data_IF_270558527871
#
_entry.id   IF_270558527871
#
_cell.length_a   1.000
_cell.length_b   1.000
_cell.length_c   1.000
_cell.angle_alpha   90.00
_cell.angle_beta   90.00
_cell.angle_gamma   90.00
#
_symmetry.space_group_name_H-M   'P 1'
#
loop_
_entity.id
_entity.type
_entity.pdbx_description
1 polymer ?
#
# COMPACT_ATOMS: atom_id res chain seq x y z
N UNK A 1 30.49 -29.68 -17.10
CA UNK A 1 31.11 -30.95 -16.25
C UNK A 1 30.28 -31.01 -14.79
N UNK A 2 30.59 -29.70 -13.69
CA UNK A 2 29.91 -29.70 -12.34
C UNK A 2 28.80 -29.91 -12.71
N UNK A 3 27.55 -29.19 -13.22
CA UNK A 3 26.17 -29.22 -13.11
C UNK A 3 25.92 -30.71 -13.98
N UNK A 4 26.85 -31.51 -14.48
CA UNK A 4 26.62 -32.87 -14.66
C UNK A 4 26.68 -33.64 -13.56
N UNK A 5 27.77 -33.40 -13.12
CA UNK A 5 28.06 -34.42 -11.85
C UNK A 5 26.68 -33.65 -10.60
N UNK A 6 26.54 -32.67 -10.20
CA UNK A 6 25.59 -32.93 -9.49
C UNK A 6 23.85 -32.99 -10.14
N UNK A 7 23.89 -33.23 -11.16
CA UNK A 7 22.60 -33.83 -11.64
C UNK A 7 22.51 -35.50 -11.60
N UNK A 8 23.99 -35.76 -11.88
CA UNK A 8 24.12 -37.42 -11.16
C UNK A 8 23.89 -37.52 -9.91
N UNK A 9 24.57 -36.89 -9.06
CA UNK A 9 24.75 -37.13 -7.62
C UNK A 9 23.49 -37.02 -7.26
N UNK A 10 22.63 -35.95 -7.35
CA UNK A 10 21.37 -35.43 -7.03
C UNK A 10 20.39 -37.23 -7.03
N UNK A 11 20.35 -37.28 -8.49
CA UNK A 11 19.96 -38.65 -9.41
C UNK A 11 19.61 -40.01 -7.96
N UNK A 12 21.03 -40.15 -7.40
CA UNK A 12 21.90 -40.89 -6.83
C UNK A 12 21.65 -41.57 -5.25
N UNK A 13 21.23 -40.07 -4.70
CA UNK A 13 20.97 -39.38 -3.28
C UNK A 13 19.61 -40.35 -2.89
N UNK A 14 19.85 -41.10 -1.44
CA UNK A 14 18.36 -41.51 -1.07
C UNK A 14 17.62 -40.54 -0.26
N UNK A 15 18.13 -39.38 -0.32
CA UNK A 15 17.59 -38.16 0.60
C UNK A 15 18.13 -36.99 -0.61
N UNK A 16 17.94 -36.78 -1.15
CA UNK A 16 18.47 -35.90 -2.24
C UNK A 16 17.91 -34.17 -1.89
N UNK A 17 16.98 -34.07 -1.24
CA UNK A 17 17.12 -33.01 -0.63
C UNK A 17 17.70 -32.65 0.00
N UNK A 18 17.70 -33.13 1.55
CA UNK A 18 18.58 -32.85 2.37
C UNK A 18 19.97 -33.19 2.17
N UNK A 19 20.52 -34.13 1.66
CA UNK A 19 21.75 -34.04 1.04
C UNK A 19 22.42 -33.15 0.38
N UNK A 20 21.54 -32.66 -0.46
CA UNK A 20 21.79 -31.24 -1.43
C UNK A 20 22.20 -29.90 -0.68
N UNK A 21 21.05 -29.44 0.57
CA UNK A 21 21.18 -28.65 1.43
C UNK A 21 22.30 -28.81 2.09
N UNK A 22 22.56 -29.79 2.97
CA UNK A 22 24.29 -30.63 3.62
C UNK A 22 25.53 -29.99 2.48
N UNK A 23 25.56 -30.16 0.78
CA UNK A 23 26.09 -30.05 0.11
C UNK A 23 26.38 -28.55 -0.14
N UNK A 24 25.47 -27.71 -0.03
CA UNK A 24 25.40 -26.49 -0.41
C UNK A 24 26.36 -25.73 0.98
N UNK A 25 25.32 -26.22 2.04
CA UNK A 25 25.96 -25.62 3.17
C UNK A 25 27.52 -25.39 3.38
N UNK A 26 27.91 -27.19 3.18
CA UNK A 26 29.46 -27.53 3.10
C UNK A 26 30.56 -26.64 2.78
N UNK A 27 29.85 -26.62 1.03
CA UNK A 27 30.54 -26.07 -0.01
C UNK A 27 30.97 -24.34 0.48
N UNK A 28 29.47 -23.85 0.79
CA UNK A 28 29.48 -22.75 1.41
C UNK A 28 30.85 -21.92 2.85
N UNK A 29 30.62 -22.73 3.06
CA UNK A 29 32.16 -22.76 4.91
C UNK A 29 33.30 -23.17 4.30
N UNK A 30 33.40 -24.33 3.05
CA UNK A 30 35.06 -24.86 2.83
C UNK A 30 35.44 -24.16 1.64
N UNK A 31 34.60 -24.03 0.34
CA UNK A 31 35.26 -23.73 -0.90
C UNK A 31 34.72 -22.54 -1.34
N UNK A 32 35.29 -21.60 -2.34
CA UNK A 32 35.34 -20.34 -2.88
C UNK A 32 33.93 -20.60 -3.99
N UNK A 33 32.33 -20.44 -4.15
CA UNK A 33 31.65 -20.55 -4.31
C UNK A 33 31.95 -20.15 -5.98
N UNK A 34 32.18 -20.48 -6.52
CA UNK A 34 32.30 -19.60 -8.24
C UNK A 34 30.93 -19.56 -8.99
N UNK A 35 31.14 -18.50 -9.67
CA UNK A 35 29.62 -18.08 -10.45
C UNK A 35 29.01 -19.27 -11.24
N UNK A 36 29.76 -19.94 -12.11
CA UNK A 36 28.98 -21.27 -12.57
C UNK A 36 28.58 -22.24 -10.93
N UNK A 37 28.80 -22.43 -9.91
CA UNK A 37 28.30 -23.24 -8.76
C UNK A 37 26.92 -22.89 -8.30
N UNK A 38 27.30 -20.84 -8.29
CA UNK A 38 26.40 -20.28 -7.45
C UNK A 38 25.14 -20.67 -8.53
N UNK A 39 25.25 -20.55 -9.76
CA UNK A 39 23.81 -20.67 -10.58
C UNK A 39 23.19 -21.96 -10.43
N UNK A 40 23.92 -23.10 -10.62
CA UNK A 40 23.42 -24.27 -10.02
C UNK A 40 23.31 -24.51 -8.99
N UNK A 41 23.49 -23.81 -8.06
CA UNK A 41 22.89 -24.17 -6.34
C UNK A 41 21.08 -23.17 -6.88
N UNK A 42 21.47 -22.17 -6.98
CA UNK A 42 20.20 -21.13 -7.53
C UNK A 42 19.40 -22.20 -8.24
N UNK A 43 19.44 -22.61 -9.70
CA UNK A 43 18.29 -23.75 -10.07
C UNK A 43 18.05 -24.84 -9.77
N UNK A 44 18.59 -25.62 -8.83
CA UNK A 44 18.28 -26.61 -7.94
C UNK A 44 17.72 -26.62 -6.62
N UNK A 45 18.17 -25.56 -5.61
CA UNK A 45 17.42 -25.17 -4.86
C UNK A 45 16.01 -24.34 -5.04
N UNK A 46 15.84 -23.59 -6.19
CA UNK A 46 14.81 -23.01 -6.34
C UNK A 46 13.55 -24.32 -7.02
N UNK A 47 13.94 -25.65 -7.48
CA UNK A 47 13.21 -26.30 -7.72
C UNK A 47 13.04 -27.04 -6.16
N UNK A 48 13.74 -27.17 -5.02
CA UNK A 48 12.96 -28.01 -3.73
C UNK A 48 12.29 -26.88 -3.16
N UNK A 49 12.70 -26.00 -3.09
CA UNK A 49 11.71 -24.98 -2.32
C UNK A 49 9.97 -24.81 -3.00
N UNK A 50 9.99 -24.79 -4.23
CA UNK A 50 8.98 -24.97 -4.69
C UNK A 50 8.03 -25.94 -4.53
N UNK A 51 8.07 -27.08 -3.81
CA UNK A 51 7.64 -28.15 -2.99
C UNK A 51 7.30 -28.24 -1.74
N UNK A 52 8.06 -27.30 -1.29
CA UNK A 52 8.20 -27.19 0.57
C UNK A 52 6.58 -26.39 0.58
N UNK A 53 5.90 -26.82 2.01
CA UNK A 53 5.19 -26.51 2.98
C UNK A 53 5.69 -25.08 3.60
N UNK A 54 4.88 -24.45 4.00
CA UNK A 54 5.35 -23.19 4.83
C UNK A 54 5.37 -23.59 5.92
N UNK A 55 5.87 -24.72 6.90
CA UNK A 55 6.06 -25.13 7.99
C UNK A 55 7.42 -25.39 8.08
N UNK A 56 7.47 -26.78 6.69
CA UNK A 56 9.10 -26.96 6.09
C UNK A 56 9.88 -25.49 6.14
N UNK A 57 9.11 -24.64 5.23
CA UNK A 57 10.27 -23.66 4.37
C UNK A 57 10.63 -22.75 5.89
N UNK A 58 9.41 -22.35 7.02
CA UNK A 58 10.02 -21.70 8.12
C UNK A 58 11.29 -22.80 8.86
N UNK A 59 11.30 -23.85 9.26
CA UNK A 59 12.33 -24.72 9.78
C UNK A 59 13.47 -24.26 8.54
N UNK A 60 13.57 -24.84 7.53
CA UNK A 60 14.78 -24.24 6.65
C UNK A 60 15.12 -22.90 6.71
N UNK A 61 14.37 -22.35 7.03
CA UNK A 61 15.06 -20.62 7.32
C UNK A 61 15.98 -21.00 8.34
N UNK A 62 15.42 -21.13 9.40
CA UNK A 62 16.02 -21.72 11.00
C UNK A 62 17.22 -21.89 10.27
N UNK A 63 17.32 -23.18 9.99
CA UNK A 63 18.59 -24.04 9.46
C UNK A 63 19.49 -22.88 8.63
N UNK A 64 18.93 -22.28 7.60
CA UNK A 64 19.85 -21.46 7.14
C UNK A 64 20.69 -20.03 8.00
N UNK A 65 19.78 -19.93 8.80
CA UNK A 65 20.09 -18.59 10.10
C UNK A 65 21.20 -19.21 11.07
N UNK A 66 21.12 -20.72 11.10
CA UNK A 66 22.38 -20.89 12.21
C UNK A 66 23.62 -21.67 11.40
N UNK A 67 23.74 -22.12 9.77
CA UNK A 67 24.24 -22.04 9.13
C UNK A 67 25.14 -20.89 8.33
N UNK A 68 24.46 -19.84 8.50
CA UNK A 68 24.89 -18.36 8.15
C UNK A 68 26.52 -17.60 9.14
N UNK A 69 26.37 -18.55 10.42
CA UNK A 69 27.34 -17.98 11.15
C UNK A 69 28.66 -18.69 10.20
N UNK A 70 28.46 -19.36 9.58
CA UNK A 70 29.57 -20.59 9.01
C UNK A 70 30.28 -20.30 8.00
N UNK A 71 29.59 -19.49 7.37
CA UNK A 71 29.48 -19.28 5.97
C UNK A 71 31.16 -18.40 6.05
N UNK A 72 32.27 -18.97 4.91
CA UNK A 72 33.43 -18.16 4.18
C UNK A 72 33.23 -16.51 4.15
N UNK A 73 33.64 -15.40 4.64
CA UNK A 73 33.69 -14.47 4.18
C UNK A 73 33.25 -14.19 2.44
N UNK A 74 33.78 -14.59 1.96
CA UNK A 74 34.33 -14.21 0.37
C UNK A 74 32.69 -14.97 -0.24
N UNK A 75 32.18 -15.80 0.59
CA UNK A 75 30.92 -16.19 -0.52
C UNK A 75 29.75 -15.86 0.67
N UNK A 76 30.05 -14.89 1.05
CA UNK A 76 28.62 -14.24 2.15
C UNK A 76 27.65 -14.07 0.88
N UNK A 77 28.04 -12.95 0.41
CA UNK A 77 27.18 -11.94 -0.75
C UNK A 77 26.37 -13.08 -1.87
N UNK A 78 27.07 -14.35 -1.90
CA UNK A 78 26.61 -15.14 -3.15
C UNK A 78 25.63 -15.80 -2.52
N UNK A 79 26.09 -16.27 -1.20
CA UNK A 79 25.12 -17.10 -0.65
C UNK A 79 23.79 -16.39 -0.22
N UNK A 80 23.63 -15.07 0.14
CA UNK A 80 22.88 -14.73 0.39
C UNK A 80 21.93 -14.24 -0.45
N UNK A 81 22.71 -13.65 -1.85
CA UNK A 81 21.80 -13.88 -3.29
C UNK A 81 21.18 -15.30 -3.35
N UNK A 82 21.81 -15.82 -3.06
CA UNK A 82 21.32 -17.30 -3.36
C UNK A 82 19.71 -17.51 -2.34
N UNK A 83 19.66 -17.43 -1.22
CA UNK A 83 18.83 -17.44 -0.05
C UNK A 83 17.98 -16.52 -0.48
N UNK A 84 18.06 -14.89 -0.99
CA UNK A 84 16.88 -14.06 -1.38
C UNK A 84 16.05 -14.58 -2.41
N UNK A 85 16.97 -15.51 -3.69
CA UNK A 85 15.98 -16.13 -4.69
C UNK A 85 15.59 -16.93 -4.40
N UNK A 86 15.50 -18.14 -3.61
CA UNK A 86 14.72 -18.90 -2.86
C UNK A 86 13.60 -18.91 -2.14
N UNK A 87 13.65 -17.56 -1.16
CA UNK A 87 12.23 -16.93 -0.68
C UNK A 87 11.70 -16.33 -1.36
N UNK A 88 12.10 -15.46 -2.30
CA UNK A 88 11.26 -15.02 -3.67
C UNK A 88 10.81 -15.80 -4.12
N UNK A 89 11.23 -17.11 -4.70
CA UNK A 89 10.59 -17.62 -5.59
C UNK A 89 9.40 -18.85 -4.96
N UNK A 90 10.05 -19.01 -3.59
CA UNK A 90 9.00 -19.80 -2.46
C UNK A 90 7.60 -18.91 -2.03
N UNK A 91 7.62 -17.29 -1.95
CA UNK A 91 7.03 -16.30 -1.53
C UNK A 91 5.77 -16.58 -3.10
N UNK A 92 6.46 -16.31 -3.84
CA UNK A 92 6.01 -16.23 -5.14
C UNK A 92 5.07 -17.53 -6.09
N UNK A 93 5.88 -18.82 -5.43
CA UNK A 93 4.62 -20.05 -5.61
C UNK A 93 3.79 -20.34 -4.65
N UNK A 94 3.90 -19.57 -3.28
CA UNK A 94 2.85 -20.02 -2.14
C UNK A 94 1.65 -19.11 -3.03
N UNK A 95 1.73 -17.60 -3.24
CA UNK A 95 0.99 -17.32 -3.18
C UNK A 95 0.60 -17.51 -4.41
N UNK A 96 0.99 -18.01 -5.84
CA UNK A 96 -0.06 -18.35 -7.22
C UNK A 96 -0.71 -19.93 -6.93
N UNK A 97 -0.23 -20.86 -5.37
CA UNK A 97 -0.45 -22.29 -5.45
C UNK A 97 -1.82 -21.31 -4.65
N UNK A 98 -2.17 -20.49 -4.15
CA UNK A 98 -3.89 -20.23 -3.55
C UNK A 98 -5.02 -20.03 -3.98
N UNK A 99 -5.37 -21.29 -4.64
CA UNK A 99 -6.99 -21.03 -5.09
C UNK A 99 -7.59 -20.41 -3.69
N UNK A 100 -9.01 -20.09 -3.60
CA UNK A 100 -9.54 -19.00 -2.70
C UNK A 100 -9.94 -19.53 -1.58
N UNK A 101 -9.52 -20.90 -1.13
CA UNK A 101 -9.39 -21.87 0.27
C UNK A 101 -8.87 -21.61 1.14
N UNK A 102 -8.69 -20.16 2.02
CA UNK A 102 -7.49 -19.78 3.04
C UNK A 102 -7.20 -21.11 3.60
N UNK A 103 -5.61 -21.43 3.97
CA UNK A 103 -4.99 -22.55 4.46
C UNK A 103 -3.84 -21.48 5.61
N UNK A 104 -3.47 -20.04 4.63
CA UNK A 104 -2.14 -19.38 5.13
C UNK A 104 -2.78 -18.63 5.79
N UNK A 105 -1.99 -18.91 7.49
CA UNK A 105 -2.53 -17.97 8.59
C UNK A 105 -1.74 -17.09 7.96
N UNK A 106 -2.45 -15.49 8.78
CA UNK A 106 -1.93 -14.16 8.33
C UNK A 106 -0.41 -14.11 9.79
N UNK A 107 -0.30 -15.23 10.59
CA UNK A 107 0.72 -15.59 11.33
C UNK A 107 2.05 -15.99 10.93
N UNK A 108 1.69 -17.01 9.98
CA UNK A 108 2.29 -17.68 8.69
C UNK A 108 3.30 -16.62 8.43
N UNK A 109 2.26 -15.58 7.54
CA UNK A 109 2.72 -14.82 6.61
C UNK A 109 3.84 -13.55 7.63
N UNK A 110 3.66 -13.51 8.84
CA UNK A 110 4.01 -12.71 9.65
C UNK A 110 5.15 -12.80 10.15
N UNK A 111 5.91 -14.03 10.16
CA UNK A 111 6.98 -15.11 10.29
C UNK A 111 7.72 -15.05 9.07
N UNK A 112 6.96 -14.86 7.93
CA UNK A 112 7.70 -15.18 6.95
C UNK A 112 8.59 -13.68 6.14
N UNK A 113 7.78 -12.91 6.64
CA UNK A 113 7.91 -11.15 6.78
C UNK A 113 9.47 -10.94 7.16
N UNK A 114 9.38 -11.50 8.08
CA UNK A 114 10.59 -11.27 9.94
C UNK A 114 11.70 -12.17 9.18
N UNK A 115 11.20 -13.40 8.33
CA UNK A 115 12.49 -14.15 8.01
C UNK A 115 13.12 -13.33 6.79
N UNK A 116 12.16 -13.01 5.63
CA UNK A 116 12.56 -12.21 4.64
C UNK A 116 13.55 -10.98 4.87
N UNK A 117 13.15 -10.46 6.39
CA UNK A 117 14.03 -8.92 6.42
C UNK A 117 15.81 -9.46 7.16
N UNK A 118 15.73 -10.48 8.22
CA UNK A 118 16.93 -11.06 8.80
C UNK A 118 17.67 -11.89 7.49
N UNK A 119 17.04 -12.63 6.65
CA UNK A 119 17.77 -13.24 5.34
C UNK A 119 18.20 -12.53 3.78
N UNK A 120 18.35 -11.03 4.41
CA UNK A 120 18.55 -10.17 3.54
C UNK A 120 19.60 -8.96 3.66
N UNK A 121 21.05 -8.74 2.73
CA UNK A 121 21.51 -8.00 2.56
C UNK A 121 21.34 -6.66 3.13
N UNK A 122 20.41 -6.05 1.92
CA UNK A 122 20.21 -4.53 2.28
C UNK A 122 18.57 -4.71 3.30
N UNK A 123 18.21 -5.49 4.13
CA UNK A 123 17.26 -5.59 4.93
C UNK A 123 16.43 -4.44 5.31
N UNK A 124 15.75 -4.74 3.53
CA UNK A 124 14.79 -3.62 3.00
C UNK A 124 13.39 -4.26 3.31
N UNK A 125 12.23 -3.61 3.52
CA UNK A 125 10.63 -4.40 3.08
C UNK A 125 10.74 -4.22 1.61
N UNK A 126 11.44 -3.57 0.41
CA UNK A 126 10.86 -3.00 -1.00
C UNK A 126 11.86 -4.46 -1.88
N UNK A 127 12.32 -5.49 -0.90
CA UNK A 127 12.82 -6.45 -1.63
C UNK A 127 10.99 -7.63 -2.60
N UNK A 128 11.78 -8.23 -4.03
CA UNK A 128 10.36 -8.70 -4.31
C UNK A 128 9.31 -9.68 -3.02
N UNK A 129 9.98 -10.60 -2.08
CA UNK A 129 9.48 -11.29 -1.35
C UNK A 129 8.89 -10.17 -0.60
N UNK A 130 9.32 -9.53 0.24
CA UNK A 130 8.51 -8.76 1.47
C UNK A 130 7.36 -7.76 0.32
N UNK A 131 7.80 -7.46 -0.37
CA UNK A 131 6.41 -6.71 -1.00
C UNK A 131 5.23 -7.52 -1.69
N UNK A 132 5.41 -8.92 -2.15
CA UNK A 132 4.41 -10.35 -2.27
C UNK A 132 3.76 -10.12 -0.68
N UNK A 133 4.27 -10.22 0.83
CA UNK A 133 3.61 -10.69 1.62
C UNK A 133 3.03 -9.58 2.55
N UNK A 134 3.64 -7.95 1.72
CA UNK A 134 2.89 -7.19 2.41
C UNK A 134 1.72 -6.91 1.52
N UNK A 135 1.77 -7.36 0.30
CA UNK A 135 0.31 -7.47 -0.29
C UNK A 135 -0.90 -7.92 -0.06
N UNK A 136 -0.06 -9.78 0.28
CA UNK A 136 -1.30 -10.19 0.76
C UNK A 136 -1.92 -9.92 2.09
N UNK A 137 -0.67 -9.63 2.92
CA UNK A 137 -1.21 -9.42 4.33
C UNK A 137 -2.13 -8.25 4.45
N UNK A 138 -1.93 -7.05 3.52
CA UNK A 138 -2.73 -5.74 4.05
C UNK A 138 -3.91 -5.27 2.73
N UNK A 139 -3.84 -6.03 1.20
CA UNK A 139 -4.73 -5.83 0.18
C UNK A 139 -5.59 -6.87 -0.32
N UNK A 140 -5.19 -7.81 0.13
CA UNK A 140 -5.90 -9.48 -0.59
C UNK A 140 -7.35 -9.29 0.42
N UNK A 141 -8.27 -9.02 -0.46
CA UNK A 141 -9.56 -9.19 -0.07
C UNK A 141 -9.85 -10.52 -0.60
N UNK A 142 -9.83 -11.67 0.72
CA UNK A 142 -10.68 -13.28 0.25
C UNK A 142 -11.84 -13.21 -0.29
N UNK A 143 -12.54 -12.38 -0.41
CA UNK A 143 -14.16 -12.45 -0.69
C UNK A 143 -14.51 -11.31 -2.17
N UNK A 144 -14.35 -11.94 -3.50
CA UNK A 144 -14.85 -11.07 -4.39
C UNK A 144 -16.12 -9.94 -4.45
N UNK A 145 -17.07 -10.35 -3.36
CA UNK A 145 -18.55 -9.76 -3.14
C UNK A 145 -18.48 -8.68 -1.79
N UNK A 146 -17.64 -8.49 -1.53
CA UNK A 146 -17.36 -7.57 -0.20
C UNK A 146 -17.59 -6.31 -1.07
N UNK A 147 -18.60 -4.76 -0.31
CA UNK A 147 -18.71 -3.60 -1.33
C UNK A 147 -17.40 -2.72 -0.73
N UNK A 148 -17.46 -1.66 -1.18
CA UNK A 148 -16.45 -0.75 -0.75
C UNK A 148 -15.90 -0.23 0.11
N UNK A 149 -16.78 -0.34 1.04
CA UNK A 149 -17.02 0.09 2.66
C UNK A 149 -16.08 -1.16 3.67
N UNK A 150 -16.93 -1.87 3.02
CA UNK A 150 -16.44 -3.32 3.97
C UNK A 150 -14.88 -3.81 3.49
N UNK A 151 -14.42 -3.70 2.18
CA UNK A 151 -12.66 -3.50 1.91
C UNK A 151 -11.78 -2.40 2.50
N UNK A 152 -12.02 -1.26 2.73
CA UNK A 152 -11.31 -0.13 3.28
C UNK A 152 -11.46 -0.83 4.95
N UNK A 153 -12.70 -1.34 5.55
CA UNK A 153 -12.90 -1.55 6.70
C UNK A 153 -11.53 -2.88 6.93
N UNK A 154 -11.60 -3.94 6.24
CA UNK A 154 -10.96 -4.91 6.42
C UNK A 154 -9.28 -4.25 6.28
N UNK A 155 -8.83 -2.81 5.21
CA UNK A 155 -7.58 -2.89 4.97
C UNK A 155 -7.29 -1.74 6.60
N UNK A 156 -8.29 -1.46 7.17
CA UNK A 156 -7.80 -0.56 8.48
C UNK A 156 -7.24 -1.52 9.31
N UNK A 157 -8.26 -2.79 9.31
CA UNK A 157 -8.31 -4.00 10.40
C UNK A 157 -6.90 -4.54 9.93
N UNK A 158 -6.46 -4.56 9.02
CA UNK A 158 -5.64 -5.36 8.46
C UNK A 158 -4.08 -4.62 8.70
N UNK A 159 -4.51 -3.46 8.84
CA UNK A 159 -3.03 -2.21 9.07
C UNK A 159 -3.17 -1.69 10.69
N UNK A 160 -3.94 -2.09 11.04
CA UNK A 160 -4.04 -1.97 12.39
C UNK A 160 -3.44 -3.28 13.23
N UNK A 161 -3.57 -4.23 12.82
CA UNK A 161 -2.72 -5.56 13.31
C UNK A 161 -1.44 -5.86 12.87
N UNK A 162 -1.38 -5.12 11.61
CA UNK A 162 0.33 -4.99 10.83
C UNK A 162 1.47 -4.54 11.94
N UNK A 163 2.69 -4.92 11.86
CA UNK A 163 3.90 -4.87 12.61
C UNK A 163 4.06 -3.13 12.48
N UNK A 164 3.93 -2.84 13.61
CA UNK A 164 4.26 -1.20 14.11
C UNK A 164 5.68 -0.84 14.26
N UNK A 165 6.61 -2.01 14.60
CA UNK A 165 7.91 -1.73 14.15
C UNK A 165 8.28 -1.45 12.58
N UNK A 166 7.79 -2.21 12.32
CA UNK A 166 8.29 -2.19 10.46
C UNK A 166 7.69 -0.85 10.18
N UNK A 167 6.24 -0.40 10.30
CA UNK A 167 5.66 0.52 9.46
C UNK A 167 6.56 2.13 10.18
N UNK A 168 7.08 2.30 11.38
CA UNK A 168 7.91 2.83 12.14
C UNK A 168 9.37 3.35 11.12
N UNK A 169 9.81 2.54 10.79
CA UNK A 169 11.65 2.45 10.02
C UNK A 169 11.09 2.42 8.77
N UNK A 170 10.06 2.47 8.01
CA UNK A 170 9.75 2.54 6.74
C UNK A 170 8.87 3.08 5.97
N UNK A 171 8.96 3.81 5.11
CA UNK A 171 8.54 4.86 3.69
C UNK A 171 7.31 4.68 3.44
N UNK A 172 6.02 4.67 3.88
CA UNK A 172 5.31 3.55 3.11
C UNK A 172 5.12 4.11 1.25
N UNK A 173 5.61 5.57 1.36
CA UNK A 173 5.30 5.55 -0.22
C UNK A 173 6.54 4.91 -1.23
N UNK A 174 7.39 4.18 -0.47
CA UNK A 174 8.40 3.01 -1.10
C UNK A 174 7.85 1.63 -0.99
N UNK A 175 7.02 1.83 -0.95
CA UNK A 175 6.60 0.40 -0.57
C UNK A 175 5.34 -0.30 -1.07
N UNK A 176 4.08 0.95 -1.06
CA UNK A 176 2.45 0.97 -1.77
C UNK A 176 2.78 1.16 -2.98
N UNK A 177 2.19 0.48 -3.94
CA UNK A 177 2.43 0.83 -5.56
C UNK A 177 0.63 0.95 -5.76
N UNK A 178 0.66 2.02 -6.50
CA UNK A 178 -0.93 2.05 -7.27
C UNK A 178 -1.87 1.44 -7.62
N UNK A 179 -1.18 -0.06 -7.93
CA UNK A 179 -1.82 -1.32 -8.85
C UNK A 179 -1.93 -2.27 -7.87
N UNK A 180 -1.60 -1.94 -6.47
CA UNK A 180 -2.53 -2.76 -5.16
C UNK A 180 -3.79 -1.82 -4.53
N UNK A 181 -3.91 -0.73 -4.94
CA UNK A 181 -4.69 -0.03 -4.70
C UNK A 181 -6.24 -0.27 -5.04
N UNK A 182 -6.30 -1.08 -7.12
CA UNK A 182 -7.05 -0.96 -7.82
C UNK A 182 -8.41 -1.24 -7.69
N UNK A 183 -8.43 -2.49 -6.46
CA UNK A 183 -9.72 -3.02 -5.92
C UNK A 183 -10.21 -2.24 -4.81
N UNK A 184 -9.41 -1.13 -4.15
CA UNK A 184 -10.23 -0.39 -2.85
C UNK A 184 -10.60 0.77 -3.71
N UNK A 185 -10.49 1.21 -4.68
CA UNK A 185 -10.33 2.42 -6.03
C UNK A 185 -12.46 2.24 -6.25
N UNK A 186 -13.21 3.75 -5.76
CA UNK A 186 -14.52 4.05 -5.75
C UNK A 186 -14.85 4.96 -6.90
N UNK A 187 -16.25 5.27 -7.70
CA UNK A 187 -17.03 6.03 -7.55
C UNK A 187 -17.38 6.71 -6.26
N UNK A 188 -16.89 8.16 -6.77
CA UNK A 188 -17.46 8.75 -4.92
C UNK A 188 -19.26 9.20 -4.91
N UNK A 189 -19.25 9.32 -6.30
CA UNK A 189 -21.10 10.07 -6.12
C UNK A 189 -21.92 8.21 -6.01
N UNK A 190 -21.24 7.41 -6.82
CA UNK A 190 -22.22 6.38 -6.91
C UNK A 190 -21.55 4.97 -5.87
N UNK A 191 -20.70 5.07 -5.67
CA UNK A 191 -20.41 3.90 -4.53
C UNK A 191 -19.69 4.42 -3.35
N UNK A 192 -19.21 5.42 -3.05
CA UNK A 192 -18.87 6.06 -1.54
C UNK A 192 -20.14 6.92 -1.05
N UNK A 193 -20.68 7.87 -1.73
CA UNK A 193 -22.05 8.58 -0.48
C UNK A 193 -23.03 8.13 -0.71
N UNK A 194 -23.12 7.44 -1.29
CA UNK A 194 -24.36 5.81 -1.42
C UNK A 194 -24.44 5.00 -0.11
N UNK A 195 -23.37 4.33 0.12
CA UNK A 195 -23.26 3.00 0.95
C UNK A 195 -22.66 3.47 2.31
N UNK A 196 -22.03 4.33 1.86
CA UNK A 196 -20.89 5.36 3.97
C UNK A 196 -22.72 6.08 4.11
N UNK A 197 -23.06 5.95 4.99
CA UNK A 197 -24.15 6.08 5.82
C UNK A 197 -23.36 6.42 7.21
N UNK A 198 -24.12 7.46 8.33
CA UNK A 198 -23.33 7.52 9.43
C UNK A 198 -22.85 6.68 10.24
N UNK A 199 -23.81 5.81 10.10
CA UNK A 199 -23.41 3.97 11.25
C UNK A 199 -21.95 3.72 10.52
N UNK A 200 -22.05 3.40 9.85
CA UNK A 200 -20.80 2.83 8.38
C UNK A 200 -19.78 3.86 8.73
N UNK A 201 -19.59 5.00 8.54
CA UNK A 201 -18.66 6.05 8.63
C UNK A 201 -17.99 5.78 10.08
N UNK A 202 -18.82 5.88 10.85
CA UNK A 202 -18.84 5.66 12.39
C UNK A 202 -17.64 4.59 13.06
N UNK A 203 -18.13 3.75 12.17
CA UNK A 203 -17.48 2.20 12.23
C UNK A 203 -15.84 2.22 11.59
N UNK A 204 -15.79 2.79 10.60
CA UNK A 204 -14.68 2.95 9.76
C UNK A 204 -13.52 3.78 10.99
N UNK A 205 -14.23 5.07 11.33
CA UNK A 205 -13.24 5.83 12.45
C UNK A 205 -12.95 5.07 13.57
N UNK A 206 -13.88 4.13 13.86
CA UNK A 206 -13.37 3.24 15.07
C UNK A 206 -12.06 2.39 15.29
N UNK A 207 -12.47 1.78 13.76
CA UNK A 207 -11.18 1.02 13.19
C UNK A 207 -10.21 1.83 12.46
N UNK A 208 -10.47 2.81 12.25
CA UNK A 208 -9.11 3.70 11.39
C UNK A 208 -8.00 4.24 12.76
N UNK A 209 -6.62 4.05 12.67
CA UNK A 209 -5.65 4.33 13.34
C UNK A 209 -4.84 5.41 12.66
N UNK A 210 -4.94 6.43 13.41
CA UNK A 210 -4.28 7.73 12.74
C UNK A 210 -2.53 7.33 13.33
N UNK A 211 -1.95 7.25 12.07
CA UNK A 211 -0.37 6.50 12.08
C UNK A 211 -0.20 7.34 10.30
N UNK A 212 1.09 7.08 9.95
CA UNK A 212 1.70 7.27 8.73
C UNK A 212 1.31 6.67 7.63
N UNK A 213 0.74 5.02 7.86
CA UNK A 213 0.69 4.18 6.81
C UNK A 213 -0.26 4.59 6.76
N UNK A 214 -1.46 3.96 7.68
CA UNK A 214 -2.74 4.59 7.20
C UNK A 214 -3.05 5.79 6.69
N UNK A 215 -2.94 7.12 6.71
CA UNK A 215 -2.86 8.31 6.24
C UNK A 215 -2.55 8.25 5.08
N UNK A 216 -1.08 7.51 4.73
CA UNK A 216 -0.51 7.57 3.35
C UNK A 216 -1.69 6.80 2.38
N UNK A 217 -2.20 5.44 2.76
CA UNK A 217 -2.98 4.63 2.16
C UNK A 217 -3.87 5.17 1.75
N UNK A 218 -4.39 5.59 3.03
CA UNK A 218 -5.93 6.25 2.82
C UNK A 218 -6.03 7.51 2.06
N UNK A 219 -5.13 8.28 1.70
CA UNK A 219 -4.62 9.33 0.83
C UNK A 219 -4.74 9.17 -0.62
N UNK A 220 -4.09 8.35 -0.59
CA UNK A 220 -3.82 7.47 -2.02
C UNK A 220 -4.69 6.67 -2.53
N UNK A 221 -5.68 5.96 -1.74
CA UNK A 221 -6.74 5.55 -2.21
C UNK A 221 -8.04 6.50 -2.33
N UNK A 222 -8.20 7.78 -1.83
CA UNK A 222 -8.67 9.10 -2.05
C UNK A 222 -8.44 9.48 -3.34
N UNK A 223 -7.12 10.04 -3.43
CA UNK A 223 -6.83 10.90 -4.80
C UNK A 223 -7.25 10.06 -6.04
N UNK A 224 -6.48 8.85 -5.83
CA UNK A 224 -7.15 7.99 -7.35
C UNK A 224 -8.24 7.78 -7.30
N UNK A 225 -9.13 7.33 -6.20
CA UNK A 225 -10.88 7.52 -6.68
C UNK A 225 -11.35 8.62 -7.41
N UNK A 226 -11.12 9.88 -6.69
CA UNK A 226 -11.73 11.32 -7.08
C UNK A 226 -11.54 11.28 -8.50
N UNK A 227 -10.17 10.92 -8.80
CA UNK A 227 -9.33 11.19 -10.22
C UNK A 227 -10.00 10.10 -11.13
N UNK A 228 -10.72 9.04 -10.73
CA UNK A 228 -11.39 8.54 -11.43
C UNK A 228 -13.04 9.05 -11.69
N UNK A 229 -13.54 9.33 -10.39
CA UNK A 229 -14.77 9.93 -10.35
C UNK A 229 -15.06 11.53 -11.22
N UNK A 230 -13.99 12.09 -11.70
CA UNK A 230 -13.79 13.54 -12.24
C UNK A 230 -13.75 13.39 -13.66
N UNK A 231 -13.50 11.83 -14.35
CA UNK A 231 -13.68 11.19 -15.67
C UNK A 231 -14.85 11.29 -16.17
N UNK A 232 -16.07 11.70 -15.15
CA UNK A 232 -17.35 11.15 -15.74
C UNK A 232 -17.77 12.96 -15.29
N UNK A 233 -18.28 13.14 -14.45
CA UNK A 233 -19.27 14.41 -14.08
C UNK A 233 -18.43 15.37 -12.61
N UNK A 234 -17.66 15.73 -12.65
CA UNK A 234 -16.86 16.66 -11.38
C UNK A 234 -18.04 17.66 -10.39
N UNK A 235 -18.75 17.88 -11.13
CA UNK A 235 -19.82 19.10 -10.26
C UNK A 235 -20.68 18.11 -9.48
N UNK A 236 -21.21 16.87 -10.28
CA UNK A 236 -21.99 15.75 -9.70
C UNK A 236 -21.38 14.76 -8.21
N UNK A 237 -20.13 14.87 -8.45
CA UNK A 237 -19.04 14.23 -7.25
C UNK A 237 -19.61 15.47 -6.04
N UNK A 238 -19.18 16.61 -6.59
CA UNK A 238 -18.78 18.01 -5.64
C UNK A 238 -20.15 18.01 -4.97
N UNK A 239 -21.28 17.89 -5.58
CA UNK A 239 -22.65 17.92 -4.77
C UNK A 239 -23.35 16.88 -4.19
N UNK A 240 -22.98 15.97 -4.24
CA UNK A 240 -23.23 14.15 -3.89
C UNK A 240 -22.30 14.17 -2.20
N UNK A 241 -20.97 14.68 -2.44
CA UNK A 241 -20.05 15.01 -1.27
C UNK A 241 -20.81 15.68 -0.54
N UNK A 242 -20.84 16.94 -0.62
CA UNK A 242 -21.22 17.91 -0.34
C UNK A 242 -22.29 17.64 0.72
N UNK A 243 -23.32 16.62 0.08
CA UNK A 243 -24.77 16.17 0.58
C UNK A 243 -24.20 15.29 2.11
N UNK A 244 -23.01 14.25 0.85
CA UNK A 244 -23.28 13.56 2.30
C UNK A 244 -22.43 13.47 3.39
N UNK A 245 -21.85 14.93 3.45
CA UNK A 245 -21.45 15.34 4.90
C UNK A 245 -21.87 16.12 5.57
N UNK A 246 -23.34 16.49 5.05
CA UNK A 246 -23.95 16.78 5.93
C UNK A 246 -25.21 15.89 6.41
N UNK A 247 -25.33 14.48 5.76
CA UNK A 247 -26.03 13.22 6.28
C UNK A 247 -25.42 12.36 7.19
N UNK A 248 -24.58 12.71 7.22
CA UNK A 248 -23.18 12.01 7.86
C UNK A 248 -22.67 12.87 9.22
N UNK A 249 -23.65 13.97 9.29
CA UNK A 249 -23.10 15.10 10.35
C UNK A 249 -21.82 15.42 10.58
N UNK A 250 -21.43 15.87 9.67
CA UNK A 250 -20.48 16.77 9.52
C UNK A 250 -20.12 18.37 9.28
N UNK A 251 -21.43 18.53 9.96
CA UNK A 251 -22.12 20.13 10.35
C UNK A 251 -21.19 20.85 11.69
N UNK A 252 -20.07 20.17 11.97
CA UNK A 252 -19.65 20.84 13.05
C UNK A 252 -18.38 20.18 12.68
N UNK A 253 -17.42 21.03 12.09
CA UNK A 253 -15.89 20.80 11.50
C UNK A 253 -15.27 20.05 12.73
N UNK A 254 -14.53 19.07 12.93
CA UNK A 254 -13.40 18.58 13.81
C UNK A 254 -12.54 18.07 13.35
N UNK A 255 -11.66 18.59 14.03
CA UNK A 255 -10.04 18.35 13.34
C UNK A 255 -9.48 16.96 13.81
N UNK A 256 -10.07 16.05 15.01
CA UNK A 256 -9.54 15.03 15.16
C UNK A 256 -10.52 14.05 14.09
N UNK A 257 -11.48 14.29 13.23
CA UNK A 257 -11.39 13.45 12.41
C UNK A 257 -10.61 13.80 11.01
N UNK A 258 -9.96 12.74 10.95
CA UNK A 258 -8.51 12.48 10.24
C UNK A 258 -8.70 11.87 8.82
N UNK A 259 -10.38 11.32 8.84
CA UNK A 259 -10.80 10.27 7.47
C UNK A 259 -11.30 11.44 6.57
N UNK A 260 -12.31 12.43 7.32
CA UNK A 260 -12.83 13.35 6.91
C UNK A 260 -11.92 14.53 6.14
N UNK A 261 -11.04 14.81 6.99
CA UNK A 261 -9.70 15.72 6.46
C UNK A 261 -8.71 15.15 5.36
N UNK A 262 -8.53 14.22 5.26
CA UNK A 262 -7.80 13.46 4.22
C UNK A 262 -8.80 13.39 2.59
N UNK A 263 -9.93 13.43 2.79
CA UNK A 263 -10.98 13.35 2.06
C UNK A 263 -10.77 14.99 1.10
N UNK A 264 -11.41 15.63 2.53
CA UNK A 264 -11.73 16.71 1.62
C UNK A 264 -10.04 17.87 1.11
N UNK A 265 -8.92 17.47 2.06
CA UNK A 265 -7.47 17.76 1.35
C UNK A 265 -7.10 17.26 0.00
N UNK A 266 -7.70 16.22 -0.37
CA UNK A 266 -7.38 15.61 -1.36
C UNK A 266 -8.37 16.43 -3.23
N UNK A 267 -9.48 16.45 -2.24
CA UNK A 267 -10.14 17.26 -3.25
C UNK A 267 -10.25 17.99 -3.48
N UNK A 268 -9.92 19.28 -2.74
CA UNK A 268 -9.17 20.84 -2.87
C UNK A 268 -8.10 20.77 -3.63
N UNK A 269 -6.77 20.10 -3.69
CA UNK A 269 -6.14 19.93 -4.54
C UNK A 269 -6.57 19.92 -6.13
N UNK A 270 -7.82 19.08 -6.31
CA UNK A 270 -8.65 18.86 -7.68
C UNK A 270 -9.41 19.87 -8.05
N UNK A 271 -10.21 20.69 -7.08
CA UNK A 271 -11.19 21.36 -6.98
C UNK A 271 -9.86 23.16 -7.61
N UNK A 272 -8.57 23.19 -6.88
CA UNK A 272 -7.98 24.26 -7.39
C UNK A 272 -7.36 24.10 -8.84
N UNK A 273 -7.42 23.14 -8.94
CA UNK A 273 -6.78 22.92 -10.55
C UNK A 273 -7.58 22.74 -11.64
N UNK A 274 -8.46 22.31 -11.49
CA UNK A 274 -9.41 22.34 -12.41
C UNK A 274 -10.82 23.64 -12.53
N UNK A 275 -11.04 24.44 -11.08
CA UNK A 275 -11.96 25.09 -11.17
C UNK A 275 -10.88 26.87 -11.02
N UNK A 276 -11.46 27.69 -11.91
CA UNK A 276 -10.76 28.80 -12.06
C UNK A 276 -10.79 29.71 -10.80
N UNK A 277 -11.93 29.76 -10.34
CA UNK A 277 -12.40 30.78 -9.27
C UNK A 277 -13.47 29.88 -8.20
N UNK A 278 -13.69 30.27 -6.77
CA UNK A 278 -14.68 29.77 -6.20
C UNK A 278 -16.25 29.90 -6.40
N UNK A 279 -16.25 30.94 -6.87
CA UNK A 279 -17.75 31.43 -7.82
C UNK A 279 -18.03 30.59 -8.93
N UNK A 280 -17.29 29.65 -9.74
CA UNK A 280 -17.50 28.53 -10.70
C UNK A 280 -17.86 27.13 -10.16
N UNK A 281 -17.69 27.03 -8.80
CA UNK A 281 -17.86 25.80 -8.01
C UNK A 281 -19.41 25.83 -7.77
N UNK A 282 -20.53 24.80 -8.07
CA UNK A 282 -21.39 24.15 -7.79
C UNK A 282 -21.87 24.43 -6.05
N UNK A 283 -23.13 24.49 -5.62
CA UNK A 283 -23.67 24.70 -4.28
C UNK A 283 -23.09 24.05 -3.28
N UNK A 284 -21.61 24.06 -3.04
CA UNK A 284 -21.19 23.27 -2.07
C UNK A 284 -20.67 23.80 -0.61
N UNK A 285 -21.36 24.61 0.20
CA UNK A 285 -21.32 25.25 1.17
C UNK A 285 -20.39 24.50 2.31
N UNK A 286 -20.96 23.44 2.32
CA UNK A 286 -20.28 22.75 3.63
C UNK A 286 -19.01 21.98 3.26
N UNK A 287 -18.79 21.97 2.33
CA UNK A 287 -16.94 21.42 1.59
C UNK A 287 -16.58 22.71 1.58
N UNK A 288 -16.94 24.09 1.00
CA UNK A 288 -15.79 25.28 1.48
C UNK A 288 -15.93 25.69 2.72
N UNK A 289 -16.87 25.48 3.35
CA UNK A 289 -16.85 25.73 5.20
C UNK A 289 -15.44 25.00 5.76
N UNK A 290 -15.67 24.04 5.42
CA UNK A 290 -14.60 22.91 6.19
C UNK A 290 -13.07 23.14 5.53
N UNK A 291 -12.84 23.58 4.27
CA UNK A 291 -11.88 23.75 3.63
C UNK A 291 -10.88 24.77 4.28
N UNK A 292 -12.14 26.21 4.88
CA UNK A 292 -11.74 27.43 5.52
C UNK A 292 -11.26 27.21 7.14
N UNK A 293 -12.15 25.87 7.65
CA UNK A 293 -11.70 25.78 9.11
C UNK A 293 -10.38 24.97 9.07
N UNK A 294 -10.42 24.18 8.65
CA UNK A 294 -9.02 23.16 8.14
C UNK A 294 -7.57 24.07 7.77
N UNK A 295 -7.99 25.62 7.16
CA UNK A 295 -6.76 26.51 6.79
C UNK A 295 -6.27 27.03 7.99
N UNK A 296 -7.22 27.42 9.11
CA UNK A 296 -6.76 27.89 10.28
C UNK A 296 -6.67 27.23 11.29
N UNK A 297 -6.30 26.00 10.91
CA UNK A 297 -5.61 24.72 11.87
C UNK A 297 -4.64 24.46 11.89
N UNK A 298 -3.49 24.91 10.60
CA UNK A 298 -2.68 24.50 9.85
C UNK A 298 -2.34 22.85 10.16
N UNK A 299 -3.34 22.43 9.41
CA UNK A 299 -3.06 21.12 9.03
C UNK A 299 -1.94 20.40 8.07
N UNK A 300 -1.41 19.55 8.17
CA UNK A 300 -0.26 19.17 7.16
C UNK A 300 -1.32 18.35 6.03
N UNK A 301 -0.63 18.98 4.64
CA UNK A 301 -0.89 18.69 3.53
C UNK A 301 -1.88 19.39 2.97
N UNK A 302 -2.13 20.77 3.32
CA UNK A 302 -3.18 21.43 2.70
C UNK A 302 -2.23 22.87 2.77
N UNK A 303 -2.09 23.12 1.09
CA UNK A 303 -0.80 24.24 0.50
C UNK A 303 -1.92 25.73 0.96
N UNK A 304 -1.55 26.33 1.71
CA UNK A 304 -2.41 27.88 2.37
C UNK A 304 -2.30 28.46 1.26
N UNK A 305 -0.98 28.37 0.19
CA UNK A 305 -0.56 29.40 -0.37
C UNK A 305 -1.72 29.47 -1.57
N UNK A 306 -1.72 28.08 -2.22
CA UNK A 306 -3.04 27.62 -2.84
C UNK A 306 -4.37 28.01 -2.75
N UNK A 307 -5.08 28.07 -1.52
CA UNK A 307 -6.10 28.51 -1.02
C UNK A 307 -6.29 29.67 -1.28
N UNK A 308 -5.40 30.54 -0.55
CA UNK A 308 -5.19 32.15 -0.75
C UNK A 308 -5.19 32.67 -2.06
N UNK A 309 -4.29 32.14 -2.96
CA UNK A 309 -4.79 32.32 -4.71
C UNK A 309 -6.25 31.56 -4.89
N UNK A 310 -6.66 31.11 -4.68
CA UNK A 310 -7.48 30.41 -5.47
C UNK A 310 -9.13 31.36 -4.41
N UNK A 311 -8.88 31.98 -3.23
CA UNK A 311 -9.82 32.50 -2.75
C UNK A 311 -9.75 34.27 -3.67
N UNK A 312 -8.46 34.45 -4.08
CA UNK A 312 -8.23 35.92 -4.25
C UNK A 312 -8.47 35.84 -5.70
N UNK A 313 -8.45 35.10 -6.29
CA UNK A 313 -8.87 35.06 -7.60
C UNK A 313 -10.71 34.91 -8.06
N UNK A 314 -11.48 34.44 -6.78
CA UNK A 314 -12.68 35.12 -6.78
C UNK A 314 -13.14 36.20 -6.19
N UNK A 315 -11.83 36.64 -5.66
CA UNK A 315 -12.27 38.54 -4.90
C UNK A 315 -12.29 39.62 -6.10
N UNK A 316 -11.38 38.99 -7.22
CA UNK A 316 -10.83 40.08 -8.37
C UNK A 316 -11.90 40.04 -8.96
N UNK A 317 -12.34 38.89 -9.82
CA UNK A 317 -13.31 38.27 -10.38
C UNK A 317 -14.89 38.94 -9.84
N UNK A 318 -14.96 38.88 -8.76
CA UNK A 318 -16.13 39.91 -8.06
C UNK A 318 -15.90 41.77 -8.44
N UNK A 319 -14.37 41.83 -8.12
CA UNK A 319 -14.25 43.30 -8.27
C UNK A 319 -14.36 43.72 -10.01
N UNK A 320 -14.36 42.77 -10.86
CA UNK A 320 -14.19 43.44 -11.89
C UNK A 320 -15.64 42.98 -12.93
N UNK A 321 -16.64 42.37 -11.87
CA UNK A 321 -18.07 42.36 -12.63
C UNK A 321 -18.84 44.10 -11.98
N UNK A 322 -18.18 43.86 -10.40
CA UNK A 322 -18.75 45.16 -10.13
C UNK A 322 -18.42 46.38 -10.62
N UNK A 323 -17.30 46.43 -11.00
CA UNK A 323 -16.61 47.33 -11.88
C UNK A 323 -17.32 47.54 -13.11
N UNK A 324 -17.84 46.20 -14.31
CA UNK A 324 -18.21 45.97 -15.22
C UNK A 324 -19.60 46.64 -14.62
N UNK A 325 -20.28 46.81 -13.94
CA UNK A 325 -21.84 47.35 -13.89
C UNK A 325 -21.79 48.32 -13.37
N UNK A 326 -20.88 49.14 -12.57
CA UNK A 326 -20.50 50.28 -12.24
C UNK A 326 -20.29 50.98 -13.47
N UNK A 327 -19.66 50.55 -14.30
CA UNK A 327 -19.52 51.81 -16.19
C UNK A 327 -20.96 51.55 -16.54
N UNK A 328 -21.71 50.23 -16.56
CA UNK A 328 -22.70 50.23 -17.44
C UNK A 328 -23.95 50.94 -16.97
N UNK A 329 -23.58 51.39 -15.63
CA UNK A 329 -24.77 52.38 -14.79
C UNK A 329 -24.46 53.66 -15.04
N UNK A 330 -22.82 54.30 -15.97
CA UNK A 330 -22.88 55.90 -15.60
C UNK A 330 -22.83 56.16 -17.14
N UNK A 331 -23.15 55.05 -18.18
CA UNK A 331 -23.51 55.29 -19.45
C UNK A 331 -24.68 55.26 -19.91
N UNK A 332 -25.46 55.46 -18.64
CA UNK A 332 -27.22 55.58 -19.26
C UNK A 332 -27.36 56.98 -18.84
#
# INVERSE_FOLDING_TARGET
MFSTYLSYYYAYLKKPRSDFWNVFYYLSETYEITENIHQDFVRKLTLDVRTLSIKEFLQLNQDIIEHLKNVKSENYTRFMTIIETLFEEFTKNLLKREQPYNQLLDIDLKELLKNSLELSLARTLQKPSSLLIIRRLLFQNNSRTLNVVDRIYTLFYNLKDFDQDLCRVNEPADIIHDEWLQDFLFDIPENFCTQLNHHDYRNLCNTYEDNRWTNFIWSRIMYLSILKSKSGKSNNMLLKLNQWMIDVKHDTFNIKDTLTNIIIVNLFEIIIKDVESVLALPNIPSIIDFIFRIKNEEIHGINLKEINNFIQRGQSFVQDILLLKGQLNMNI
#
